data_IF_193247533629
#
_entry.id   IF_193247533629
#
_cell.length_a   1.000
_cell.length_b   1.000
_cell.length_c   1.000
_cell.angle_alpha   90.00
_cell.angle_beta   90.00
_cell.angle_gamma   90.00
#
_symmetry.space_group_name_H-M   'P 1'
#
loop_
_entity.id
_entity.type
_entity.pdbx_description
1 polymer ?
#
# COMPACT_ATOMS: atom_id res chain seq x y z
N UNK A 1 22.77 -5.81 -14.15
CA UNK A 1 22.49 -7.21 -14.91
C UNK A 1 21.14 -6.63 -15.22
N UNK A 2 20.59 -6.97 -16.13
CA UNK A 2 18.81 -6.53 -16.65
C UNK A 2 18.13 -7.89 -15.74
N UNK A 3 17.78 -7.82 -14.47
CA UNK A 3 16.70 -8.05 -13.88
C UNK A 3 15.22 -7.97 -14.28
N UNK A 4 14.42 -9.18 -14.04
CA UNK A 4 12.87 -9.44 -13.78
C UNK A 4 12.69 -9.96 -12.50
N UNK A 5 11.53 -9.90 -12.54
CA UNK A 5 10.33 -10.45 -11.39
C UNK A 5 9.48 -11.71 -11.69
N UNK A 6 9.42 -12.75 -11.35
CA UNK A 6 8.58 -14.03 -11.91
C UNK A 6 7.53 -14.35 -10.82
N UNK A 7 6.48 -15.39 -10.62
CA UNK A 7 5.83 -16.41 -10.01
C UNK A 7 6.16 -17.19 -10.24
N UNK A 8 6.96 -18.30 -9.40
CA UNK A 8 6.91 -19.18 -9.26
C UNK A 8 6.17 -20.25 -8.51
N UNK A 9 5.71 -20.94 -9.36
CA UNK A 9 4.14 -21.27 -9.17
C UNK A 9 4.14 -23.03 -8.49
N UNK A 10 5.19 -23.80 -8.54
CA UNK A 10 5.30 -24.81 -7.91
C UNK A 10 5.97 -24.13 -6.31
N UNK A 11 6.66 -23.61 -5.86
CA UNK A 11 7.33 -22.79 -4.55
C UNK A 11 5.82 -22.03 -3.96
N UNK A 12 4.85 -21.27 -4.69
CA UNK A 12 4.03 -20.14 -4.27
C UNK A 12 4.49 -18.43 -3.81
N UNK A 13 5.63 -18.26 -4.64
CA UNK A 13 6.19 -17.08 -4.70
C UNK A 13 6.68 -16.70 -5.24
N UNK A 14 7.19 -15.09 -5.66
CA UNK A 14 7.95 -13.98 -6.08
C UNK A 14 9.35 -14.28 -6.00
N UNK A 15 9.81 -14.55 -7.08
CA UNK A 15 11.24 -14.38 -7.38
C UNK A 15 12.02 -13.39 -8.27
N UNK A 16 13.11 -13.14 -8.23
CA UNK A 16 14.06 -12.55 -8.96
C UNK A 16 15.30 -13.30 -9.37
N UNK A 17 15.30 -12.81 -10.97
CA UNK A 17 16.37 -13.67 -11.66
C UNK A 17 17.05 -12.53 -13.09
N UNK A 18 18.20 -12.86 -13.40
CA UNK A 18 18.66 -11.96 -14.95
C UNK A 18 18.15 -12.30 -15.83
N UNK A 19 18.03 -11.81 -17.03
CA UNK A 19 17.22 -11.39 -17.85
C UNK A 19 18.13 -13.05 -18.67
N UNK A 20 19.41 -13.57 -18.84
CA UNK A 20 19.56 -14.71 -19.07
C UNK A 20 18.79 -15.82 -18.66
N UNK A 21 18.18 -15.67 -17.42
CA UNK A 21 17.50 -16.80 -17.10
C UNK A 21 15.86 -16.91 -17.52
N UNK A 22 15.92 -16.35 -18.56
CA UNK A 22 14.17 -15.90 -19.14
C UNK A 22 14.25 -17.52 -19.98
N UNK A 23 14.62 -18.30 -20.68
CA UNK A 23 14.34 -19.67 -20.85
C UNK A 23 14.00 -20.99 -19.62
N UNK A 24 14.67 -20.87 -18.99
CA UNK A 24 14.79 -21.54 -18.34
C UNK A 24 13.29 -21.26 -17.44
N UNK A 25 13.47 -19.94 -17.10
CA UNK A 25 11.68 -19.44 -16.67
C UNK A 25 10.71 -20.11 -17.41
N UNK A 26 10.80 -19.74 -18.43
CA UNK A 26 9.33 -19.87 -19.44
C UNK A 26 9.43 -21.73 -19.42
N UNK A 27 10.67 -22.61 -19.42
CA UNK A 27 10.20 -23.54 -19.04
C UNK A 27 9.85 -24.17 -17.88
N UNK A 28 9.55 -23.35 -17.42
CA UNK A 28 9.26 -23.83 -15.73
C UNK A 28 10.22 -24.13 -14.60
N UNK A 29 11.39 -23.86 -15.10
CA UNK A 29 12.47 -24.15 -13.99
C UNK A 29 11.96 -22.96 -12.95
N UNK A 30 13.09 -22.91 -11.66
CA UNK A 30 12.58 -21.91 -10.70
C UNK A 30 14.33 -21.14 -10.38
N UNK A 31 14.46 -21.19 -11.57
CA UNK A 31 16.25 -19.89 -10.70
C UNK A 31 15.54 -18.69 -10.29
N UNK A 32 17.02 -18.03 -9.64
CA UNK A 32 16.34 -16.89 -8.69
C UNK A 32 17.59 -16.44 -7.45
N UNK A 33 18.35 -15.14 -7.66
CA UNK A 33 19.40 -14.56 -6.95
C UNK A 33 18.80 -13.91 -5.61
N UNK A 34 17.05 -13.73 -5.61
CA UNK A 34 16.22 -13.41 -4.54
C UNK A 34 15.01 -14.04 -4.74
N UNK A 35 14.44 -13.89 -3.54
CA UNK A 35 12.76 -14.93 -3.54
C UNK A 35 12.20 -14.24 -1.98
N UNK A 36 10.90 -14.07 -2.43
CA UNK A 36 10.10 -13.31 -1.28
C UNK A 36 9.91 -14.97 -0.71
N UNK A 37 9.58 -15.24 0.64
CA UNK A 37 9.27 -16.45 1.44
C UNK A 37 7.76 -16.79 1.76
N UNK A 38 6.74 -15.78 0.95
CA UNK A 38 5.26 -15.66 1.10
C UNK A 38 5.08 -15.26 -0.59
N UNK A 39 3.56 -15.59 -0.55
CA UNK A 39 2.80 -15.43 -1.38
C UNK A 39 2.49 -14.37 -2.35
N UNK A 40 2.81 -12.85 -1.04
CA UNK A 40 1.86 -11.60 -1.83
C UNK A 40 2.63 -11.00 -2.81
N UNK A 41 1.64 -10.51 -3.65
CA UNK A 41 1.88 -9.71 -4.50
C UNK A 41 2.47 -8.20 -3.98
N UNK A 42 2.81 -7.59 -4.71
CA UNK A 42 4.06 -6.61 -3.98
C UNK A 42 3.13 -5.04 -3.64
N UNK A 43 1.81 -4.92 -4.07
CA UNK A 43 0.94 -4.09 -3.28
C UNK A 43 -0.32 -4.64 -3.94
N UNK A 44 -1.40 -3.65 -3.32
CA UNK A 44 -2.68 -3.62 -3.74
C UNK A 44 -3.42 -2.67 -4.21
N UNK A 45 -3.15 -2.25 -5.39
CA UNK A 45 -3.66 -0.99 -5.66
C UNK A 45 -5.25 0.03 -5.52
N UNK A 46 -6.00 -1.77 -6.17
CA UNK A 46 -7.50 -1.17 -6.40
C UNK A 46 -8.43 -0.80 -5.16
N UNK A 47 -9.66 -0.51 -5.33
CA UNK A 47 -10.87 0.40 -4.68
C UNK A 47 -10.75 1.07 -3.97
N UNK A 48 -10.15 2.63 -4.63
CA UNK A 48 -9.81 3.37 -2.97
C UNK A 48 -11.11 4.22 -4.32
N UNK A 49 -11.47 5.54 -3.38
CA UNK A 49 -12.55 6.60 -3.50
C UNK A 49 -11.55 7.74 -3.07
N UNK A 50 -11.91 8.87 -4.05
CA UNK A 50 -11.93 9.98 -3.40
C UNK A 50 -12.84 11.12 -3.45
N UNK A 51 -12.54 11.93 -2.90
CA UNK A 51 -13.70 13.34 -2.26
C UNK A 51 -12.99 14.31 -3.71
N UNK A 52 -14.26 14.40 -4.83
CA UNK A 52 -13.50 15.39 -5.61
C UNK A 52 -15.14 16.01 -5.82
N UNK A 53 -15.21 17.60 -5.59
CA UNK A 53 -16.24 18.71 -5.82
C UNK A 53 -17.15 18.12 -4.68
N UNK A 54 -16.98 17.62 -3.38
CA UNK A 54 -17.94 17.05 -2.43
C UNK A 54 -18.74 16.08 -3.05
N UNK A 55 -17.83 14.99 -3.83
CA UNK A 55 -18.77 13.84 -4.41
C UNK A 55 -17.54 13.18 -4.36
N UNK A 56 -18.14 11.66 -4.07
CA UNK A 56 -17.00 10.31 -3.89
C UNK A 56 -17.10 9.53 -5.46
N UNK A 57 -15.95 9.50 -5.65
CA UNK A 57 -15.46 8.99 -7.08
C UNK A 57 -14.80 7.72 -7.24
N UNK A 58 -14.55 6.95 -7.69
CA UNK A 58 -13.74 5.95 -8.19
C UNK A 58 -12.21 6.31 -8.57
N UNK A 59 -11.03 5.94 -7.33
CA UNK A 59 -9.40 6.91 -8.11
C UNK A 59 -9.03 5.53 -8.68
N UNK A 60 -8.15 5.78 -9.81
CA UNK A 60 -7.20 4.86 -10.19
C UNK A 60 -5.78 5.16 -9.15
N UNK A 61 -5.23 4.26 -8.58
CA UNK A 61 -4.54 4.70 -7.72
C UNK A 61 -3.00 3.32 -8.19
N UNK A 62 -1.93 3.89 -7.98
CA UNK A 62 -1.07 2.80 -7.98
C UNK A 62 -0.39 3.08 -6.54
N UNK A 63 0.43 1.81 -6.30
CA UNK A 63 0.73 1.60 -4.37
C UNK A 63 1.78 1.05 -5.43
N UNK A 64 3.11 1.74 -4.43
CA UNK A 64 4.65 1.05 -4.40
C UNK A 64 5.21 0.61 -2.99
N UNK A 65 5.17 -0.32 -2.53
CA UNK A 65 5.94 -0.82 -1.61
C UNK A 65 7.56 -0.46 -1.64
N UNK A 66 8.33 0.26 -1.10
CA UNK A 66 9.40 1.16 -1.58
C UNK A 66 10.72 0.78 -0.65
N UNK A 67 10.21 0.07 0.65
CA UNK A 67 11.08 -0.60 1.46
C UNK A 67 10.39 -1.02 3.03
N UNK A 68 10.66 -2.02 3.61
CA UNK A 68 10.57 -2.58 4.74
C UNK A 68 11.88 -2.01 5.60
N UNK A 69 11.86 -1.12 6.29
CA UNK A 69 13.32 -0.74 7.30
C UNK A 69 12.82 -0.89 8.80
N UNK A 70 13.88 -0.71 9.84
CA UNK A 70 13.88 -1.06 11.11
C UNK A 70 12.60 -0.33 11.52
N UNK A 71 12.45 0.73 10.92
CA UNK A 71 11.02 2.43 11.02
C UNK A 71 10.00 1.92 10.48
N UNK A 72 9.31 0.70 9.86
CA UNK A 72 8.02 0.50 9.10
C UNK A 72 7.70 0.60 7.87
N UNK A 73 7.16 -0.15 7.20
CA UNK A 73 6.59 -0.07 6.02
C UNK A 73 6.54 1.65 5.64
N UNK A 74 6.85 1.09 3.85
CA UNK A 74 7.18 2.70 3.26
C UNK A 74 5.86 2.49 2.08
N UNK A 75 4.83 2.91 1.60
CA UNK A 75 4.33 2.86 0.28
C UNK A 75 4.37 4.41 -0.14
N UNK A 76 3.85 3.98 -1.51
CA UNK A 76 3.79 5.89 -2.38
C UNK A 76 2.48 5.15 -2.44
N UNK A 77 2.01 6.42 -2.76
CA UNK A 77 0.84 6.99 -3.68
C UNK A 77 0.71 7.61 -5.13
N UNK A 78 0.25 6.82 -6.27
CA UNK A 78 0.43 7.91 -7.17
C UNK A 78 -1.51 7.92 -7.84
N UNK A 79 -1.78 8.57 -8.31
CA UNK A 79 -2.84 8.63 -9.39
C UNK A 79 -4.72 9.41 -8.77
N UNK A 80 -4.23 9.68 -7.70
CA UNK A 80 -5.05 10.37 -6.76
C UNK A 80 -5.40 11.85 -7.69
N UNK A 81 -6.38 12.80 -7.76
CA UNK A 81 -6.22 13.97 -8.25
C UNK A 81 -6.35 15.16 -7.47
N UNK A 82 -6.20 14.75 -6.45
CA UNK A 82 -5.77 15.66 -4.95
C UNK A 82 -3.80 15.35 -4.71
N UNK A 83 -3.27 16.05 -5.73
CA UNK A 83 -1.82 16.02 -5.79
C UNK A 83 -1.19 15.94 -4.76
N UNK A 84 -1.68 16.52 -3.17
CA UNK A 84 -0.87 16.07 -1.95
C UNK A 84 -1.00 14.85 -1.12
N UNK A 85 -1.91 13.64 -2.31
CA UNK A 85 -2.03 13.12 -2.00
C UNK A 85 -1.50 11.41 -2.50
N UNK A 86 -0.64 12.37 -3.49
CA UNK A 86 0.08 10.96 -4.41
C UNK A 86 1.72 11.27 -3.73
N UNK A 87 1.60 11.14 -2.56
CA UNK A 87 2.87 11.22 -1.33
C UNK A 87 3.56 9.61 -1.09
N UNK A 88 4.82 9.90 -0.10
CA UNK A 88 5.57 8.55 0.42
C UNK A 88 4.45 8.13 1.89
N UNK A 89 3.92 7.90 2.09
CA UNK A 89 3.38 7.13 3.18
C UNK A 89 4.43 6.80 4.00
N UNK A 90 5.21 6.68 5.48
CA UNK A 90 5.86 5.58 6.41
C UNK A 90 4.93 5.53 7.50
N UNK A 91 4.89 4.13 7.96
CA UNK A 91 4.17 3.13 9.27
C UNK A 91 4.53 4.10 10.47
N UNK A 92 3.77 4.69 11.03
CA UNK A 92 4.09 4.63 12.63
C UNK A 92 3.54 4.21 13.80
N UNK A 93 4.36 2.90 13.87
CA UNK A 93 3.68 1.71 14.88
C UNK A 93 3.17 2.20 15.99
N UNK A 94 4.09 3.32 17.20
CA UNK A 94 3.49 4.38 17.72
C UNK A 94 2.58 5.02 18.28
N UNK A 95 1.94 5.54 16.65
CA UNK A 95 0.70 6.07 16.57
C UNK A 95 -0.30 5.10 15.98
N UNK A 96 -0.87 4.74 16.91
CA UNK A 96 -2.09 4.12 16.84
C UNK A 96 -3.48 5.27 16.62
N UNK A 97 -4.28 4.69 15.42
CA UNK A 97 -5.66 5.23 15.42
C UNK A 97 -6.63 4.16 15.17
N UNK A 98 -7.69 3.85 15.86
CA UNK A 98 -8.21 3.23 16.17
C UNK A 98 -8.09 2.13 15.76
N UNK A 99 -7.48 1.43 16.56
CA UNK A 99 -7.01 0.12 16.72
C UNK A 99 -6.11 -0.45 15.82
N UNK A 100 -5.52 0.40 14.91
CA UNK A 100 -4.40 0.02 13.59
C UNK A 100 -2.81 0.79 13.64
N UNK A 101 -1.76 0.63 13.37
CA UNK A 101 -0.83 1.71 13.26
C UNK A 101 -1.54 2.68 12.34
N UNK A 102 -0.54 3.76 12.19
CA UNK A 102 -1.09 4.87 11.40
C UNK A 102 0.52 4.92 10.03
N UNK A 103 -0.30 5.48 9.06
CA UNK A 103 0.98 5.71 8.33
C UNK A 103 1.00 7.64 7.78
N UNK A 104 2.39 8.30 7.53
CA UNK A 104 2.38 9.47 7.93
C UNK A 104 3.12 9.85 6.48
N UNK A 105 3.32 11.02 6.09
CA UNK A 105 3.71 11.24 4.94
C UNK A 105 4.83 12.10 5.58
N UNK A 106 5.48 12.55 4.89
CA UNK A 106 7.03 12.93 5.21
C UNK A 106 6.79 14.57 6.12
N UNK A 107 5.76 15.02 5.21
CA UNK A 107 5.75 16.28 5.98
C UNK A 107 4.70 16.58 7.46
N UNK A 108 4.14 15.20 7.71
CA UNK A 108 2.76 14.82 8.79
C UNK A 108 1.73 15.80 8.65
N UNK A 109 1.29 16.13 7.33
CA UNK A 109 0.30 16.80 7.11
C UNK A 109 -0.64 15.83 6.32
N UNK A 110 -0.93 14.72 6.18
CA UNK A 110 -1.94 13.82 5.80
C UNK A 110 -0.95 12.53 6.23
N UNK A 111 -2.05 11.56 6.84
CA UNK A 111 -2.00 9.91 7.22
C UNK A 111 -3.02 9.41 6.48
N UNK A 112 -2.59 7.75 6.41
CA UNK A 112 -3.82 6.76 6.38
C UNK A 112 -3.99 5.89 7.46
N UNK A 113 -4.72 5.31 7.68
CA UNK A 113 -5.50 5.44 9.31
C UNK A 113 -6.44 3.95 8.84
N UNK A 114 -6.73 3.52 9.93
CA UNK A 114 -8.13 2.50 9.43
C UNK A 114 -9.23 3.28 10.34
N UNK A 115 -10.35 2.81 9.37
CA UNK A 115 -11.57 3.32 10.24
C UNK A 115 -12.64 2.05 10.82
N UNK A 116 -12.37 1.81 12.41
CA UNK A 116 -13.04 0.87 12.85
C UNK A 116 -13.96 0.42 12.54
N UNK A 117 -14.85 1.07 12.52
CA UNK A 117 -16.49 0.92 12.36
C UNK A 117 -16.73 0.53 11.31
N UNK A 118 -15.77 1.08 10.06
CA UNK A 118 -16.18 1.14 8.45
C UNK A 118 -15.90 -0.05 7.92
N UNK A 119 -14.65 -0.21 8.89
CA UNK A 119 -13.59 -1.63 8.25
C UNK A 119 -12.49 -1.12 6.94
N UNK A 120 -12.41 -0.03 7.23
CA UNK A 120 -11.61 0.14 5.67
C UNK A 120 -10.16 1.26 6.20
N UNK A 121 -9.57 1.55 5.17
CA UNK A 121 -8.59 2.24 5.18
C UNK A 121 -8.94 3.74 4.70
N UNK A 122 -8.28 4.60 5.43
CA UNK A 122 -8.57 6.19 4.78
C UNK A 122 -7.40 6.70 4.86
N UNK A 123 -7.52 8.20 4.13
CA UNK A 123 -6.48 9.05 3.95
C UNK A 123 -7.16 10.22 3.99
N UNK A 124 -6.75 11.55 5.67
CA UNK A 124 -6.54 11.90 6.16
C UNK A 124 -5.95 13.41 5.94
N UNK A 125 -6.35 14.85 6.89
CA UNK A 125 -5.39 15.90 6.97
C UNK A 125 -4.49 15.62 8.43
N UNK A 126 -4.24 15.93 8.72
CA UNK A 126 -3.49 16.16 10.52
C UNK A 126 -4.54 16.95 11.46
N UNK A 127 -5.37 17.97 10.79
CA UNK A 127 -6.33 18.74 11.67
C UNK A 127 -7.43 17.54 11.81
N UNK A 128 -7.59 16.62 11.19
CA UNK A 128 -8.69 15.55 11.62
C UNK A 128 -8.11 14.78 12.38
N UNK A 129 -6.99 14.38 12.58
CA UNK A 129 -6.05 13.26 13.80
C UNK A 129 -7.24 13.25 15.04
N UNK A 130 -7.85 14.39 15.73
CA UNK A 130 -8.61 14.37 16.72
C UNK A 130 -9.67 13.51 16.63
N UNK A 131 -10.77 14.68 15.73
CA UNK A 131 -11.72 13.43 15.58
C UNK A 131 -11.62 12.08 15.19
N UNK A 132 -10.37 11.38 14.54
CA UNK A 132 -10.21 10.39 13.72
C UNK A 132 -10.09 9.56 15.24
N UNK A 133 -8.93 9.59 16.03
CA UNK A 133 -8.79 8.91 17.68
C UNK A 133 -10.22 9.16 18.31
N UNK A 134 -10.95 10.36 18.07
CA UNK A 134 -12.31 9.52 18.88
C UNK A 134 -13.48 8.56 18.51
N UNK A 135 -12.94 8.10 17.03
CA UNK A 135 -13.52 7.68 16.87
C UNK A 135 -14.80 7.84 15.63
N UNK A 136 -14.09 8.97 14.95
CA UNK A 136 -15.36 9.58 14.01
C UNK A 136 -14.41 9.01 12.81
N UNK A 137 -14.74 8.91 11.57
CA UNK A 137 -14.23 8.55 10.04
C UNK A 137 -13.98 9.86 9.36
N UNK A 138 -13.54 10.68 9.36
CA UNK A 138 -13.26 11.94 8.15
C UNK A 138 -11.98 11.53 7.28
N UNK A 139 -12.16 12.06 5.87
CA UNK A 139 -11.23 11.27 5.38
C UNK A 139 -11.22 11.96 4.20
N UNK A 140 -10.14 11.94 2.93
CA UNK A 140 -10.46 12.17 1.86
C UNK A 140 -10.20 11.51 0.47
N UNK A 141 -9.68 10.76 0.63
CA UNK A 141 -10.20 9.07 0.72
C UNK A 141 -10.05 7.93 1.15
N UNK A 142 -10.78 6.84 0.34
CA UNK A 142 -10.55 5.69 1.27
C UNK A 142 -10.40 4.21 0.50
N UNK A 143 -10.20 3.34 0.95
CA UNK A 143 -10.54 2.01 0.87
C UNK A 143 -12.20 1.15 0.72
N UNK A 144 -12.67 0.68 -0.44
CA UNK A 144 -14.00 0.15 -0.24
C UNK A 144 -13.87 -1.19 0.38
N UNK A 145 -13.01 -2.27 0.78
CA UNK A 145 -12.42 -3.40 1.48
C UNK A 145 -11.90 -2.81 2.79
N UNK A 146 -11.43 -3.85 3.34
CA UNK A 146 -11.17 -4.12 4.89
C UNK A 146 -9.45 -4.57 4.19
N UNK A 147 -8.96 -5.05 3.57
CA UNK A 147 -7.57 -5.21 2.70
C UNK A 147 -6.28 -4.30 3.04
N UNK A 148 -5.24 -4.54 3.22
CA UNK A 148 -4.29 -3.58 3.50
C UNK A 148 -3.96 -3.23 2.44
N UNK A 149 -4.09 -1.82 2.11
CA UNK A 149 -3.29 -0.92 1.26
C UNK A 149 -1.83 -1.52 0.30
N UNK A 150 -1.24 -1.73 1.28
CA UNK A 150 0.36 -2.77 1.17
C UNK A 150 0.29 -4.06 1.16
N UNK A 151 -0.59 -4.80 1.52
CA UNK A 151 -0.42 -6.47 1.35
C UNK A 151 -1.53 -7.08 0.26
N UNK A 152 -1.06 -7.50 -0.71
CA UNK A 152 -1.95 -8.47 -1.70
C UNK A 152 -2.74 -9.47 -0.63
N UNK A 153 -4.64 -9.55 -1.11
CA UNK A 153 -4.76 -10.32 -0.84
C UNK A 153 -4.75 -12.22 -1.14
#
# INVERSE_FOLDING_TARGET
GVYFIYWQQQTGRWAICDLKCMEAVQNGQCPGWAYRSDSGFFANACGWMEMRANQWVDAIVETAVIGACSKGLKVEFSGFSKDELNVQFVEKPEEEVQGRASYWDLSETYFVYWQSSMKRWAICDRISLAPAKSGLCPGWAYRTDSQHFAKAS
#
